data_IF_406477756548
#
_entry.id   IF_406477756548
#
_cell.length_a   1.000
_cell.length_b   1.000
_cell.length_c   1.000
_cell.angle_alpha   90.00
_cell.angle_beta   90.00
_cell.angle_gamma   90.00
#
_symmetry.space_group_name_H-M   'P 1'
#
loop_
_entity.id
_entity.type
_entity.pdbx_description
1 polymer ?
#
# COMPACT_ATOMS: atom_id res chain seq x y z
N UNK A 1 -5.01 -9.70 -8.68
CA UNK A 1 -6.32 -10.13 -7.45
C UNK A 1 -6.07 -10.57 -6.02
N UNK A 2 -6.30 -9.35 -5.52
CA UNK A 2 -6.06 -9.49 -4.50
C UNK A 2 -6.76 -9.91 -3.62
N UNK A 3 -5.84 -10.73 -2.29
CA UNK A 3 -6.85 -11.14 -0.90
C UNK A 3 -7.55 -9.81 -0.27
N UNK A 4 -8.60 -10.20 -0.27
CA UNK A 4 -10.00 -9.54 0.50
C UNK A 4 -10.73 -8.83 -0.04
N UNK A 5 -10.31 -8.79 -1.55
CA UNK A 5 -10.99 -8.04 -2.59
C UNK A 5 -12.20 -8.77 -3.36
N UNK A 6 -12.32 -9.83 -2.41
CA UNK A 6 -13.95 -10.57 -2.96
C UNK A 6 -15.20 -9.93 -2.16
N UNK A 7 -15.00 -8.86 -0.99
CA UNK A 7 -15.77 -8.36 -0.42
C UNK A 7 -16.23 -7.25 -1.51
N UNK A 8 -15.41 -6.67 -2.55
CA UNK A 8 -16.15 -5.91 -3.70
C UNK A 8 -16.11 -6.61 -4.98
N UNK A 9 -16.74 -8.07 -4.77
CA UNK A 9 -16.55 -8.81 -6.06
C UNK A 9 -17.12 -8.39 -7.37
N UNK A 10 -18.60 -8.25 -6.86
CA UNK A 10 -19.74 -7.48 -8.05
C UNK A 10 -19.75 -6.05 -8.88
N UNK A 11 -18.30 -5.27 -8.24
CA UNK A 11 -17.61 -4.10 -8.66
C UNK A 11 -16.90 -4.08 -9.63
N UNK A 12 -15.90 -5.10 -8.98
CA UNK A 12 -14.69 -5.41 -9.91
C UNK A 12 -15.22 -6.40 -11.12
N UNK A 13 -16.26 -6.95 -11.31
CA UNK A 13 -16.54 -7.71 -12.26
C UNK A 13 -17.70 -6.94 -13.44
N UNK A 14 -18.09 -6.12 -12.82
CA UNK A 14 -18.57 -5.00 -13.30
C UNK A 14 -17.98 -3.89 -13.95
N UNK A 15 -16.44 -3.68 -13.63
CA UNK A 15 -16.28 -2.24 -14.22
C UNK A 15 -14.56 -2.58 -14.41
N UNK A 16 -13.74 -3.68 -13.74
CA UNK A 16 -12.87 -3.85 -14.28
C UNK A 16 -12.82 -4.73 -15.35
N UNK A 17 -11.90 -4.21 -16.69
CA UNK A 17 -11.41 -5.37 -17.52
C UNK A 17 -10.98 -6.72 -16.98
N UNK A 18 -12.16 -7.99 -18.22
CA UNK A 18 -11.94 -9.29 -17.58
C UNK A 18 -12.23 -9.66 -16.16
N UNK A 19 -12.48 -8.91 -15.55
CA UNK A 19 -13.21 -8.54 -13.44
C UNK A 19 -13.55 -9.98 -13.74
N UNK A 20 -14.68 -10.41 -14.23
CA UNK A 20 -14.78 -12.09 -14.10
C UNK A 20 -14.23 -13.03 -14.48
N UNK A 21 -12.76 -13.26 -14.25
CA UNK A 21 -11.64 -13.99 -14.69
C UNK A 21 -10.63 -13.63 -13.34
N UNK A 22 -10.93 -12.54 -12.95
CA UNK A 22 -9.95 -11.95 -12.07
C UNK A 22 -10.11 -11.44 -10.89
N UNK A 23 -11.48 -11.33 -11.02
CA UNK A 23 -12.23 -10.87 -9.23
C UNK A 23 -11.35 -12.23 -8.14
N UNK A 24 -10.99 -11.63 -7.48
CA UNK A 24 -10.91 -12.40 -6.10
C UNK A 24 -12.65 -13.29 -5.48
N UNK A 25 -11.96 -14.06 -5.07
CA UNK A 25 -13.00 -15.13 -4.24
C UNK A 25 -12.97 -14.87 -2.91
N UNK A 26 -11.94 -14.35 -2.58
CA UNK A 26 -11.45 -14.49 -1.28
C UNK A 26 -11.76 -12.87 -0.35
N UNK A 27 -12.84 -13.01 0.55
CA UNK A 27 -13.27 -11.91 1.61
C UNK A 27 -12.73 -11.65 2.46
N UNK A 28 -12.57 -10.30 3.21
CA UNK A 28 -12.45 -9.96 4.63
C UNK A 28 -13.48 -8.99 5.31
N UNK A 29 -13.27 -9.25 6.52
CA UNK A 29 -14.32 -8.33 7.41
C UNK A 29 -14.31 -7.03 7.14
N UNK A 30 -13.13 -6.26 6.61
CA UNK A 30 -12.72 -4.71 6.46
C UNK A 30 -12.30 -4.82 5.55
N UNK A 31 -12.24 -3.73 4.63
CA UNK A 31 -11.26 -3.55 3.48
C UNK A 31 -10.83 -2.49 3.23
N UNK A 32 -9.70 -1.79 2.87
CA UNK A 32 -9.61 -0.97 2.90
C UNK A 32 -8.77 -0.62 0.98
N UNK A 33 -9.18 0.15 0.66
CA UNK A 33 -9.03 0.30 -1.13
C UNK A 33 -7.92 1.50 -1.12
N UNK A 34 -6.82 0.98 -1.80
CA UNK A 34 -5.69 2.00 -1.83
C UNK A 34 -4.97 1.97 -3.39
N UNK A 35 -3.90 2.44 -4.07
CA UNK A 35 -3.81 2.14 -5.38
C UNK A 35 -2.22 1.44 -5.70
N UNK A 36 -1.50 1.44 -3.91
CA UNK A 36 -0.44 1.15 -3.44
C UNK A 36 -1.22 0.48 -2.19
N UNK A 37 -0.85 -0.95 -1.80
CA UNK A 37 -1.34 -1.55 -0.54
C UNK A 37 -0.05 -1.42 0.63
N UNK A 38 0.87 -0.61 0.34
CA UNK A 38 2.11 -0.43 1.29
C UNK A 38 1.23 1.17 1.71
N UNK A 39 0.95 1.74 0.86
CA UNK A 39 0.27 3.18 1.45
C UNK A 39 -1.39 3.23 1.86
N UNK A 40 -2.06 2.06 2.13
CA UNK A 40 -3.40 1.50 2.47
C UNK A 40 -2.73 1.13 4.14
N UNK A 41 -1.75 0.27 4.13
CA UNK A 41 -1.06 -0.26 5.45
C UNK A 41 -0.63 0.90 6.13
N UNK A 42 0.02 1.97 5.76
CA UNK A 42 0.56 2.95 6.12
C UNK A 42 -0.33 4.22 6.81
N UNK A 43 -1.30 4.59 5.64
CA UNK A 43 -2.81 5.21 6.24
C UNK A 43 -3.55 4.82 7.51
N UNK A 44 -3.92 2.96 7.55
CA UNK A 44 -4.09 2.54 8.45
C UNK A 44 -3.23 2.65 10.03
N UNK A 45 -1.94 2.72 10.27
CA UNK A 45 -1.58 2.66 10.90
C UNK A 45 -1.05 4.59 11.42
N UNK A 46 -1.39 5.27 10.35
CA UNK A 46 -1.55 6.72 10.95
C UNK A 46 -2.81 6.94 11.42
N UNK A 47 -4.03 6.47 10.79
CA UNK A 47 -5.16 6.57 12.03
C UNK A 47 -5.18 5.94 13.52
N UNK A 48 -4.38 4.96 13.49
CA UNK A 48 -3.97 4.22 14.65
C UNK A 48 -3.23 4.88 15.97
N UNK A 49 -1.98 5.91 14.86
CA UNK A 49 -1.72 6.78 15.93
C UNK A 49 -1.91 7.45 16.42
N UNK A 50 -3.39 8.36 15.63
CA UNK A 50 -3.67 9.33 16.40
C UNK A 50 -4.78 8.82 17.38
N UNK A 51 -5.58 7.76 17.28
CA UNK A 51 -5.99 7.14 18.38
C UNK A 51 -5.79 6.96 19.64
N UNK A 52 -4.35 6.35 19.55
CA UNK A 52 -3.40 5.89 20.67
C UNK A 52 -2.70 7.02 21.20
N UNK A 53 -2.57 8.48 20.45
CA UNK A 53 -1.92 9.73 20.45
C UNK A 53 -0.71 9.65 20.51
N UNK A 54 0.10 8.71 20.00
CA UNK A 54 1.31 8.39 19.45
C UNK A 54 1.83 7.98 17.84
N UNK A 55 2.66 8.63 17.25
CA UNK A 55 3.36 8.62 15.96
C UNK A 55 3.47 6.85 15.85
N UNK A 56 2.86 5.95 15.49
CA UNK A 56 3.56 4.68 15.30
C UNK A 56 4.52 4.80 13.68
N UNK A 57 4.24 5.61 12.93
CA UNK A 57 5.55 5.89 11.78
C UNK A 57 6.77 5.84 12.08
N UNK A 58 6.53 6.79 13.69
CA UNK A 58 7.91 7.60 13.79
C UNK A 58 8.90 6.68 13.55
N UNK A 59 10.19 6.90 12.17
CA UNK A 59 11.16 6.17 12.37
C UNK A 59 11.33 5.38 11.01
N UNK A 60 9.76 4.99 10.75
CA UNK A 60 9.62 4.39 9.70
C UNK A 60 10.42 4.69 8.42
N UNK A 61 11.10 3.21 8.20
CA UNK A 61 11.81 4.41 6.43
C UNK A 61 11.65 3.18 5.49
N UNK A 62 11.01 4.26 4.68
CA UNK A 62 10.59 3.71 3.87
C UNK A 62 11.24 3.16 2.33
N UNK A 63 12.36 3.95 2.26
CA UNK A 63 13.67 3.68 1.17
C UNK A 63 14.55 2.75 1.50
N UNK A 64 14.84 2.48 2.79
CA UNK A 64 15.75 1.14 3.38
C UNK A 64 15.00 0.28 3.18
N UNK A 65 13.58 0.18 3.32
CA UNK A 65 12.68 -1.20 2.87
C UNK A 65 12.90 -1.20 1.30
N UNK A 66 12.04 -0.47 0.44
CA UNK A 66 12.09 -0.54 -0.73
C UNK A 66 13.89 -1.29 -1.07
N UNK A 67 14.77 -0.34 -0.81
CA UNK A 67 16.46 -0.56 -1.39
C UNK A 67 16.77 -2.24 -0.84
N UNK A 68 16.39 -2.19 0.36
CA UNK A 68 16.98 -3.85 0.74
C UNK A 68 16.24 -4.56 0.06
N UNK A 69 15.04 -4.79 -0.56
CA UNK A 69 13.86 -5.89 -1.10
C UNK A 69 14.59 -5.30 -2.53
N UNK A 70 15.00 -4.18 -3.22
CA UNK A 70 15.29 -4.41 -4.60
C UNK A 70 16.68 -4.92 -4.63
N UNK A 71 17.43 -4.84 -3.79
CA UNK A 71 18.83 -5.12 -3.29
C UNK A 71 18.97 -6.78 -2.95
N UNK A 72 17.84 -7.89 -2.81
CA UNK A 72 17.67 -8.56 -2.22
C UNK A 72 17.15 -9.68 -4.06
N UNK A 73 16.82 -9.01 -4.92
CA UNK A 73 16.84 -9.05 -5.98
C UNK A 73 15.28 -9.21 -6.81
N UNK A 74 14.57 -8.58 -5.90
CA UNK A 74 12.96 -8.49 -6.35
C UNK A 74 12.54 -7.49 -7.29
N UNK A 75 12.32 -7.94 -8.45
CA UNK A 75 11.83 -7.54 -9.50
C UNK A 75 10.15 -6.73 -9.53
N UNK A 76 10.16 -5.86 -9.90
CA UNK A 76 8.86 -4.99 -9.77
C UNK A 76 8.10 -5.32 -11.13
N UNK A 77 7.02 -6.18 -10.72
CA UNK A 77 5.99 -6.80 -11.20
C UNK A 77 5.00 -5.62 -12.52
N UNK A 78 5.52 -4.38 -12.51
CA UNK A 78 4.49 -3.79 -13.33
C UNK A 78 6.08 -3.22 -14.45
N UNK A 79 7.32 -2.88 -13.66
CA UNK A 79 8.65 -2.41 -14.74
C UNK A 79 9.20 -3.31 -15.40
N UNK A 80 8.68 -4.61 -14.99
CA UNK A 80 9.56 -5.35 -15.27
C UNK A 80 10.95 -5.42 -15.14
N UNK A 81 11.61 -4.59 -13.80
CA UNK A 81 12.90 -4.42 -13.96
C UNK A 81 13.42 -4.60 -12.90
N UNK A 82 14.81 -4.24 -12.38
CA UNK A 82 15.16 -4.81 -10.85
C UNK A 82 15.54 -3.05 -10.67
N UNK A 83 14.72 -2.63 -10.14
CA UNK A 83 14.18 -1.30 -9.82
C UNK A 83 14.35 -0.73 -8.36
N UNK A 84 14.56 -0.05 -7.77
CA UNK A 84 13.81 0.16 -6.52
C UNK A 84 12.15 1.22 -6.42
N UNK A 85 11.47 0.65 -6.86
CA UNK A 85 9.88 1.08 -7.23
C UNK A 85 8.86 -0.45 -6.69
N UNK A 86 8.14 0.36 -6.80
CA UNK A 86 6.55 -0.64 -6.24
C UNK A 86 5.47 -0.60 -7.16
N UNK A 87 4.91 -1.08 -7.56
CA UNK A 87 3.64 -1.05 -8.85
C UNK A 87 4.17 -0.05 -9.67
N UNK A 88 5.20 0.08 -10.30
CA UNK A 88 5.94 0.27 -11.32
C UNK A 88 6.26 2.09 -10.66
N UNK A 89 5.88 2.85 -9.52
CA UNK A 89 5.97 3.51 -8.79
C UNK A 89 7.32 4.00 -8.21
N UNK A 90 7.86 4.92 -8.72
CA UNK A 90 9.67 5.21 -8.36
C UNK A 90 9.88 5.14 -6.97
N UNK A 91 10.82 4.72 -6.44
CA UNK A 91 10.54 4.87 -4.63
C UNK A 91 10.87 6.45 -3.80
N UNK A 92 10.57 7.62 -4.60
CA UNK A 92 10.68 8.91 -3.83
C UNK A 92 9.16 9.33 -4.11
N UNK A 93 8.54 8.66 -4.41
CA UNK A 93 6.98 8.76 -4.26
C UNK A 93 6.46 8.22 -2.83
N UNK A 94 6.96 6.92 -2.93
CA UNK A 94 6.73 6.13 -1.32
C UNK A 94 7.18 6.48 -0.38
N UNK A 95 8.63 7.36 -0.53
CA UNK A 95 9.17 8.11 0.55
C UNK A 95 7.90 9.36 0.79
N UNK A 96 7.70 9.91 -0.28
CA UNK A 96 6.85 10.95 0.34
C UNK A 96 5.82 11.06 0.61
N UNK A 97 4.78 9.63 0.56
CA UNK A 97 3.68 9.43 0.81
C UNK A 97 4.11 9.10 2.60
N UNK A 98 4.68 8.22 3.02
CA UNK A 98 5.41 8.17 4.22
C UNK A 98 5.52 9.92 5.43
N UNK A 99 6.25 10.82 4.48
CA UNK A 99 6.82 11.64 5.60
C UNK A 99 5.32 12.55 5.54
N UNK A 100 4.57 12.17 4.66
CA UNK A 100 3.12 13.28 4.60
C UNK A 100 2.52 12.46 5.76
N UNK A 101 2.37 11.16 5.78
CA UNK A 101 1.68 10.35 6.54
C UNK A 101 1.97 10.72 8.47
N UNK A 102 3.63 10.68 8.18
CA UNK A 102 3.88 11.07 9.77
C UNK A 102 3.75 12.49 10.30
N UNK A 103 4.01 13.44 9.73
CA UNK A 103 3.27 15.12 9.75
C UNK A 103 1.74 14.96 9.56
N UNK A 104 1.16 14.67 8.99
CA UNK A 104 0.04 14.02 9.52
C UNK A 104 -0.69 14.24 10.95
N UNK A 105 0.08 13.26 11.34
CA UNK A 105 -0.24 12.13 12.11
C UNK A 105 0.20 13.07 13.72
N UNK A 106 1.36 13.85 13.32
CA UNK A 106 2.46 14.80 14.44
C UNK A 106 1.36 15.97 14.79
N UNK A 107 0.89 16.84 13.49
CA UNK A 107 -0.10 17.70 13.34
C UNK A 107 -1.91 17.36 14.39
N UNK A 108 -1.88 15.90 14.52
CA UNK A 108 -3.17 15.99 15.20
C UNK A 108 -3.35 15.11 16.35
N UNK A 109 -2.37 14.89 16.95
CA UNK A 109 -1.90 14.58 18.45
C UNK A 109 -1.22 15.52 18.96
#
# INVERSE_FOLDING_TARGET
NEIGMGKIRELVVGHVPHGEKIASVVETDELIVSAVSNWGAYGLVAQASIEVGRNLLEGWDERRVIEAISSAGLIDGVSKTLAPSVDGIRLMVHEGIVELLKAVVDEAI
#
